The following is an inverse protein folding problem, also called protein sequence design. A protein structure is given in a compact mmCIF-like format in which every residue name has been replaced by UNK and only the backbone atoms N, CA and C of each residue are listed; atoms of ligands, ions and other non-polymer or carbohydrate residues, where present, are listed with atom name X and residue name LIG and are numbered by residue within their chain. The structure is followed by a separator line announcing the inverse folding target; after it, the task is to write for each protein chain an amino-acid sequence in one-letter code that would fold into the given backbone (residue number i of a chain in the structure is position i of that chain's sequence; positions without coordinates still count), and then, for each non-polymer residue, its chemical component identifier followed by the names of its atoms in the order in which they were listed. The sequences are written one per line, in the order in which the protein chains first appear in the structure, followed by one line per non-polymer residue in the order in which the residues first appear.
data_IF_105778956003
#
_entry.id   IF_105778956003
#
_cell.length_a   1.000
_cell.length_b   1.000
_cell.length_c   1.000
_cell.angle_alpha   90.00
_cell.angle_beta   90.00
_cell.angle_gamma   90.00
#
_symmetry.space_group_name_H-M   'P 1'
#
loop_
_entity.id
_entity.type
_entity.pdbx_description
1 polymer ?
#
# COMPACT_ATOMS: atom_id res chain seq x y z
N UNK A 1 -5.93 -14.57 15.21
CA UNK A 1 -5.64 -13.53 15.11
C UNK A 1 -6.62 -12.67 15.10
N UNK A 2 -6.34 -11.12 16.00
CA UNK A 2 -7.24 -10.55 16.26
C UNK A 2 -7.79 -9.57 14.85
N UNK A 3 -8.89 -9.36 14.61
CA UNK A 3 -9.29 -9.04 13.89
C UNK A 3 -8.27 -7.47 12.94
N UNK A 4 -7.90 -7.64 11.91
CA UNK A 4 -7.10 -6.41 11.40
C UNK A 4 -7.88 -4.82 11.57
N UNK A 5 -9.36 -4.96 11.40
CA UNK A 5 -9.65 -4.09 11.03
C UNK A 5 -10.04 -2.66 11.76
N UNK A 6 -9.52 -3.00 13.25
CA UNK A 6 -8.41 -1.79 14.30
C UNK A 6 -7.61 -0.96 13.63
N UNK A 7 -7.00 -1.40 12.84
CA UNK A 7 -5.69 -0.38 12.45
C UNK A 7 -6.27 0.90 11.48
N UNK A 8 -6.95 0.72 11.02
CA UNK A 8 -7.69 2.01 9.46
C UNK A 8 -7.09 3.49 10.29
N UNK A 9 -8.35 3.33 11.43
CA UNK A 9 -8.24 5.06 11.97
C UNK A 9 -6.92 5.34 12.27
N UNK A 10 -5.99 4.70 12.99
CA UNK A 10 -4.87 5.09 13.65
C UNK A 10 -3.40 5.03 12.69
N UNK A 11 -4.19 4.70 11.33
CA UNK A 11 -2.90 4.67 10.16
C UNK A 11 -3.47 5.90 9.12
N UNK A 12 -4.60 6.50 9.61
CA UNK A 12 -5.45 7.72 9.31
C UNK A 12 -4.59 8.90 9.84
N UNK A 13 -4.80 8.56 10.80
CA UNK A 13 -4.63 9.70 11.81
C UNK A 13 -3.10 10.06 11.89
N UNK A 14 -1.90 8.93 11.65
CA UNK A 14 -0.54 8.56 11.84
C UNK A 14 0.05 9.42 10.44
N UNK A 15 -1.00 8.93 9.25
CA UNK A 15 -0.81 9.92 7.75
C UNK A 15 -1.18 11.27 8.24
N UNK A 16 -2.00 11.94 8.51
CA UNK A 16 -2.46 13.74 9.08
C UNK A 16 -1.57 13.88 9.98
N UNK A 17 -0.77 13.40 10.51
CA UNK A 17 0.31 13.92 11.42
C UNK A 17 1.52 14.05 10.43
N UNK A 18 1.51 13.10 10.09
CA UNK A 18 2.65 13.59 9.38
C UNK A 18 2.91 14.17 7.49
N UNK A 19 1.81 14.51 7.03
CA UNK A 19 1.51 15.23 5.96
C UNK A 19 0.94 16.06 5.91
N UNK A 20 -0.08 16.65 7.55
CA UNK A 20 -0.93 18.06 7.65
C UNK A 20 -2.02 17.62 6.71
N UNK A 21 -2.54 16.35 5.78
CA UNK A 21 -3.65 16.26 5.58
C UNK A 21 -4.20 14.56 5.46
N UNK A 22 -5.60 14.06 4.92
CA UNK A 22 -5.85 13.33 4.68
C UNK A 22 -5.19 12.42 3.52
N UNK A 23 -4.95 11.10 3.38
CA UNK A 23 -4.87 10.56 2.21
C UNK A 23 -6.17 10.61 1.33
N UNK A 24 -5.67 10.73 0.02
CA UNK A 24 -6.86 10.99 -1.30
C UNK A 24 -7.06 9.92 -1.71
N UNK A 25 -6.59 8.72 -1.66
CA UNK A 25 -7.43 7.26 -1.98
C UNK A 25 -6.44 6.51 -0.45
N UNK A 26 -7.40 5.26 0.08
CA UNK A 26 -6.77 4.66 1.12
C UNK A 26 -7.60 2.98 0.62
N UNK A 27 -6.43 2.49 0.87
CA UNK A 27 -6.78 0.81 0.15
C UNK A 27 -6.37 -0.33 0.87
N UNK A 28 -6.84 -1.00 1.52
CA UNK A 28 -6.35 -2.18 2.24
C UNK A 28 -7.23 -3.17 1.84
N UNK A 29 -6.65 -4.48 2.36
CA UNK A 29 -7.48 -5.75 2.15
C UNK A 29 -8.41 -5.94 2.40
N UNK A 30 -9.23 -7.13 2.28
CA UNK A 30 -10.70 -7.58 3.18
C UNK A 30 -10.50 -7.79 3.88
N UNK A 31 -9.89 -7.92 5.23
CA UNK A 31 -9.67 -8.36 6.17
C UNK A 31 -10.05 -6.95 6.90
N UNK A 32 -9.60 -5.60 6.62
CA UNK A 32 -10.30 -4.25 6.94
C UNK A 32 -11.32 -3.88 6.85
N UNK A 33 -12.24 -4.80 6.29
CA UNK A 33 -13.41 -4.32 5.90
C UNK A 33 -14.10 -4.50 7.40
N UNK A 34 -14.54 -2.78 7.76
CA UNK A 34 -15.98 -3.02 8.89
C UNK A 34 -16.69 -1.58 8.21
N UNK A 35 -17.93 -1.55 8.34
CA UNK A 35 -18.90 -0.41 8.36
C UNK A 35 -18.26 1.03 9.13
N UNK A 36 -17.85 0.79 9.88
CA UNK A 36 -16.94 1.67 10.79
C UNK A 36 -15.88 1.71 9.88
N UNK A 37 -15.36 1.10 9.15
CA UNK A 37 -13.93 1.75 8.90
C UNK A 37 -14.22 2.22 7.10
N UNK A 38 -15.58 1.90 6.38
CA UNK A 38 -15.79 3.29 5.05
C UNK A 38 -16.03 4.38 5.67
N UNK A 39 -16.89 4.62 6.48
CA UNK A 39 -17.80 5.39 7.17
C UNK A 39 -16.58 6.59 7.82
N UNK A 40 -15.67 5.97 8.60
CA UNK A 40 -14.61 6.64 8.90
C UNK A 40 -13.41 7.43 8.03
N UNK A 41 -13.11 6.15 6.83
CA UNK A 41 -12.10 6.97 6.02
C UNK A 41 -13.10 8.20 5.09
N UNK A 42 -14.28 7.46 5.36
CA UNK A 42 -15.25 9.00 4.43
C UNK A 42 -14.95 10.53 5.18
N UNK A 43 -15.26 9.87 6.97
CA UNK A 43 -15.56 11.25 7.27
C UNK A 43 -14.19 12.06 8.10
N UNK A 44 -12.89 11.34 7.94
CA UNK A 44 -11.31 11.65 7.59
C UNK A 44 -11.03 12.25 6.83
N UNK A 45 -12.31 12.28 5.36
CA UNK A 45 -11.63 13.49 4.38
C UNK A 45 -10.68 12.40 3.29
N UNK A 46 -10.83 11.62 3.39
CA UNK A 46 -10.34 10.21 2.47
C UNK A 46 -11.31 10.26 1.10
N UNK A 47 -10.90 10.78 0.31
CA UNK A 47 -11.39 10.82 -1.10
C UNK A 47 -12.30 9.21 -1.73
N UNK A 48 -11.04 8.26 -1.57
CA UNK A 48 -11.52 6.97 -2.35
C UNK A 48 -11.25 6.08 -0.63
N UNK A 49 -12.24 5.03 -0.64
CA UNK A 49 -11.91 4.06 -0.05
C UNK A 49 -11.94 2.81 -0.38
N UNK A 50 -10.92 2.00 -0.88
CA UNK A 50 -10.59 0.75 -1.39
C UNK A 50 -10.60 -0.26 -0.76
N UNK A 51 -11.88 -0.55 0.24
CA UNK A 51 -11.50 -1.92 1.15
C UNK A 51 -12.66 -3.10 0.47
N UNK A 52 -12.17 -4.20 -0.24
CA UNK A 52 -13.03 -4.97 -0.23
C UNK A 52 -14.15 -5.67 0.49
N UNK A 53 -15.61 -5.47 0.40
CA UNK A 53 -16.49 -6.25 0.98
C UNK A 53 -16.29 -7.28 1.32
N UNK A 54 -15.91 -8.00 3.04
CA UNK A 54 -15.84 -8.49 3.51
C UNK A 54 -16.87 -9.66 4.16
N UNK A 55 -17.04 -10.71 3.34
CA UNK A 55 -18.69 -11.79 3.28
C UNK A 55 -20.15 -11.08 3.35
N UNK A 56 -20.73 -12.22 3.16
CA UNK A 56 -22.34 -11.39 3.05
C UNK A 56 -22.45 -11.44 1.15
N UNK A 57 -23.80 -11.75 0.80
CA UNK A 57 -23.90 -10.99 -0.12
C UNK A 57 -23.89 -9.42 -0.43
N UNK A 58 -23.11 -9.31 -1.64
CA UNK A 58 -23.12 -7.74 -2.42
C UNK A 58 -23.70 -7.15 -2.53
N UNK A 59 -24.52 -5.86 -2.36
CA UNK A 59 -25.32 -5.38 -2.94
C UNK A 59 -25.04 -4.60 -4.48
N UNK A 60 -25.89 -4.62 -5.41
CA UNK A 60 -25.57 -4.20 -6.43
C UNK A 60 -24.63 -2.97 -6.62
N UNK A 61 -25.09 -1.76 -6.14
CA UNK A 61 -24.31 -0.54 -5.81
C UNK A 61 -23.10 -1.00 -5.05
N UNK A 62 -22.90 -1.74 -3.96
CA UNK A 62 -21.67 -2.27 -3.85
C UNK A 62 -20.91 -2.80 -4.64
N UNK A 63 -21.17 -4.06 -5.32
CA UNK A 63 -20.89 -4.85 -6.75
C UNK A 63 -20.18 -3.27 -7.43
N UNK A 64 -21.14 -2.75 -7.86
CA UNK A 64 -20.82 -1.61 -8.88
C UNK A 64 -19.78 -0.48 -8.75
N UNK A 65 -19.54 -0.14 -7.36
CA UNK A 65 -18.60 0.87 -6.71
C UNK A 65 -16.78 -0.09 -6.21
N UNK A 66 -16.90 -0.96 -6.19
CA UNK A 66 -15.76 -2.12 -5.97
C UNK A 66 -15.34 -2.48 -7.46
N UNK A 67 -16.05 -2.47 -8.62
CA UNK A 67 -16.40 -2.50 -10.09
C UNK A 67 -15.50 -1.26 -10.81
N UNK A 68 -15.92 0.05 -10.20
CA UNK A 68 -15.20 0.86 -10.60
C UNK A 68 -13.83 1.74 -11.17
N UNK A 69 -13.67 2.11 -11.69
CA UNK A 69 -12.17 2.47 -12.19
C UNK A 69 -11.40 2.89 -11.24
N UNK A 70 -11.56 3.87 -10.01
CA UNK A 70 -11.09 4.28 -9.22
C UNK A 70 -10.68 3.41 -8.13
N UNK A 71 -11.80 2.47 -7.61
CA UNK A 71 -11.66 1.04 -6.83
C UNK A 71 -10.81 0.16 -7.32
N UNK A 72 -10.27 -0.21 -8.44
CA UNK A 72 -9.66 -1.44 -9.24
C UNK A 72 -8.04 -0.36 -9.44
N UNK A 73 -8.61 1.33 -9.29
CA UNK A 73 -6.74 1.64 -9.76
C UNK A 73 -6.07 1.60 -7.78
N UNK A 74 -7.14 1.36 -6.94
CA UNK A 74 -6.86 1.39 -5.46
C UNK A 74 -6.01 -0.14 -5.56
N UNK A 75 -6.52 -0.86 -5.78
CA UNK A 75 -6.60 -2.20 -5.39
C UNK A 75 -5.62 -3.13 -5.95
N UNK A 76 -5.11 -2.33 -7.31
CA UNK A 76 -4.27 -2.58 -7.81
C UNK A 76 -2.34 -1.57 -7.70
N UNK A 77 -2.62 -0.50 -7.21
CA UNK A 77 -1.37 0.04 -6.14
C UNK A 77 -1.91 -0.68 -5.02
N UNK A 78 -1.99 -1.09 -4.01
CA UNK A 78 -2.14 -1.99 -2.84
C UNK A 78 -1.23 -3.25 -3.55
N UNK A 79 -1.53 -4.15 -4.40
CA UNK A 79 -1.14 -4.89 -5.33
C UNK A 79 0.19 -4.81 -5.49
N UNK A 80 0.77 -3.69 -6.12
CA UNK A 80 1.98 -3.13 -5.95
C UNK A 80 2.63 -2.99 -4.95
N UNK A 81 2.31 -2.48 -3.88
CA UNK A 81 3.21 -2.53 -2.16
C UNK A 81 3.29 -4.16 -1.85
N UNK A 82 2.52 -5.22 -2.38
CA UNK A 82 2.79 -6.37 -1.70
C UNK A 82 3.62 -6.85 -2.89
N UNK A 83 3.71 -6.68 -4.19
CA UNK A 83 4.98 -6.90 -5.21
C UNK A 83 6.13 -6.49 -4.47
N UNK A 84 6.56 -5.12 -4.03
CA UNK A 84 7.41 -4.86 -3.57
C UNK A 84 8.12 -5.34 -2.53
N UNK A 85 7.23 -5.11 -1.41
CA UNK A 85 7.59 -6.01 -0.19
C UNK A 85 8.15 -7.95 -0.62
N UNK A 86 7.72 -8.58 -1.56
CA UNK A 86 8.21 -9.79 -1.85
C UNK A 86 9.33 -9.65 -2.74
N UNK A 87 9.51 -8.00 -3.74
CA UNK A 87 10.77 -8.26 -3.97
C UNK A 87 11.74 -7.95 -3.37
N UNK A 88 11.59 -7.53 -1.91
CA UNK A 88 12.42 -7.41 -0.88
C UNK A 88 12.86 -8.45 -0.14
N UNK A 89 11.64 -9.36 0.15
CA UNK A 89 12.25 -11.16 1.17
C UNK A 89 12.65 -11.20 -0.03
N UNK A 90 12.12 -11.95 -1.03
CA UNK A 90 12.80 -12.47 -1.93
C UNK A 90 13.89 -12.74 -2.81
N UNK A 91 14.18 -11.78 -3.37
CA UNK A 91 14.78 -10.85 -4.42
C UNK A 91 16.53 -9.72 -3.56
N UNK A 92 16.43 -8.89 -2.32
CA UNK A 92 17.15 -8.45 -1.82
C UNK A 92 17.47 -8.93 -0.59
N UNK A 93 17.33 -10.36 -0.08
CA UNK A 93 17.59 -11.13 1.16
C UNK A 93 17.16 -10.53 2.30
N UNK A 94 15.80 -9.60 2.85
CA UNK A 94 15.11 -9.31 3.49
C UNK A 94 14.42 -10.71 4.27
N UNK A 95 14.61 -11.76 3.83
CA UNK A 95 13.98 -12.96 4.41
C UNK A 95 14.39 -13.22 5.97
N UNK A 96 15.80 -12.62 6.08
CA UNK A 96 16.29 -12.70 7.43
C UNK A 96 17.39 -11.97 8.02
N UNK A 97 16.97 -11.49 8.84
CA UNK A 97 17.74 -10.49 9.89
C UNK A 97 19.09 -11.01 10.46
N UNK A 98 20.60 -11.02 10.43
CA UNK A 98 21.43 -11.70 11.01
C UNK A 98 21.96 -10.55 12.19
N UNK A 99 21.29 -9.38 12.14
CA UNK A 99 21.58 -8.51 13.18
C UNK A 99 21.39 -8.61 14.47
N UNK A 100 21.46 -8.63 15.79
CA UNK A 100 20.91 -8.55 16.64
C UNK A 100 20.40 -7.12 17.29
N UNK A 101 19.20 -6.94 18.10
CA UNK A 101 18.54 -6.22 18.57
C UNK A 101 17.99 -5.05 17.84
N UNK A 102 16.68 -4.56 18.12
CA UNK A 102 15.74 -4.07 17.37
C UNK A 102 16.19 -2.54 16.67
N UNK A 103 17.42 -1.96 17.22
CA UNK A 103 17.89 -0.78 16.62
C UNK A 103 18.71 -0.99 15.28
N UNK A 104 19.18 -2.12 15.23
CA UNK A 104 19.98 -3.05 14.23
C UNK A 104 19.22 -3.39 13.01
N UNK A 105 17.78 -4.27 13.70
CA UNK A 105 16.76 -4.63 13.24
C UNK A 105 16.82 -3.06 11.94
N UNK A 106 16.05 -2.12 12.79
CA UNK A 106 15.03 -0.79 12.07
C UNK A 106 16.37 -0.62 10.89
N UNK A 107 17.78 -0.45 11.29
CA UNK A 107 18.87 0.21 10.31
C UNK A 107 19.07 -1.05 9.13
N UNK A 108 18.72 -2.27 8.91
CA UNK A 108 19.11 -3.40 7.96
C UNK A 108 17.49 -2.98 7.32
N UNK A 109 16.48 -3.00 8.16
CA UNK A 109 15.20 -2.91 7.17
C UNK A 109 15.40 -1.69 6.17
N UNK A 110 16.01 -0.45 7.18
CA UNK A 110 16.07 1.51 6.02
C UNK A 110 17.05 0.78 4.82
N UNK A 111 18.03 0.05 5.29
CA UNK A 111 18.96 -0.01 4.31
C UNK A 111 18.83 -0.82 3.18
N UNK A 112 18.21 -1.86 3.30
CA UNK A 112 17.55 -2.73 2.89
C UNK A 112 16.45 -2.03 1.36
N UNK A 113 15.55 -1.03 2.13
CA UNK A 113 14.77 -0.16 1.53
C UNK A 113 14.89 0.56 0.69
N UNK A 114 16.41 1.26 1.19
CA UNK A 114 16.82 2.15 -0.05
C UNK A 114 17.59 1.83 -0.80
N UNK A 115 17.89 0.84 -0.64
CA UNK A 115 19.17 -0.27 -1.50
C UNK A 115 18.19 -0.28 -2.83
N UNK A 116 16.93 -1.14 -2.21
CA UNK A 116 15.79 -1.07 -3.47
C UNK A 116 15.19 -0.01 -4.13
N UNK A 117 15.21 1.00 -3.10
CA UNK A 117 14.58 2.42 -3.99
C UNK A 117 15.60 2.77 -4.91
N UNK A 118 17.01 2.77 -4.90
CA UNK A 118 18.27 3.27 -5.90
C UNK A 118 18.24 2.46 -7.15
N UNK A 119 18.24 0.97 -6.62
CA UNK A 119 18.01 -0.28 -8.05
C UNK A 119 16.78 -0.08 -9.12
N UNK A 120 15.91 0.40 -8.39
CA UNK A 120 14.28 1.27 -8.73
C UNK A 120 14.73 1.54 -9.77
N UNK A 121 14.99 3.13 -9.27
CA UNK A 121 15.57 4.57 -9.74
C UNK A 121 16.68 3.95 -10.90
N UNK A 122 17.66 3.34 -10.61
CA UNK A 122 18.40 2.99 -12.11
C UNK A 122 18.21 2.36 -12.94
N UNK A 123 16.89 1.25 -12.95
CA UNK A 123 15.74 0.39 -13.84
C UNK A 123 15.22 1.38 -14.13
N UNK A 124 14.66 2.83 -13.97
CA UNK A 124 14.06 3.34 -14.48
C UNK A 124 14.60 4.41 -15.34
N UNK A 125 15.53 4.81 -15.12
CA UNK A 125 16.88 5.80 -15.99
C UNK A 125 16.72 5.21 -17.03
N UNK A 126 16.95 3.83 -17.24
CA UNK A 126 17.51 2.92 -18.15
C UNK A 126 16.49 3.18 -19.28
N UNK A 127 14.86 2.64 -18.43
CA UNK A 127 14.12 1.83 -19.50
C UNK A 127 13.68 3.46 -20.17
N UNK A 128 13.91 4.95 -19.32
CA UNK A 128 13.94 5.94 -19.87
C UNK A 128 14.78 6.42 -21.43
N UNK A 129 15.71 6.10 -20.93
CA UNK A 129 17.19 6.51 -21.96
C UNK A 129 16.27 5.27 -23.59
N UNK A 130 16.38 4.26 -23.19
CA UNK A 130 15.72 3.23 -24.38
C UNK A 130 14.65 3.76 -25.20
N UNK A 131 13.60 4.10 -24.44
CA UNK A 131 12.66 4.75 -25.01
C UNK A 131 12.78 6.13 -26.12
N UNK A 132 14.07 6.67 -25.60
CA UNK A 132 14.47 8.17 -26.29
C UNK A 132 15.01 7.35 -27.35
N UNK A 133 16.06 6.46 -27.10
CA UNK A 133 16.76 6.25 -28.14
C UNK A 133 16.32 4.99 -29.69
N UNK A 134 14.48 5.16 -28.93
CA UNK A 134 13.65 4.26 -29.66
C UNK A 134 13.01 5.33 -30.66
N UNK A 135 12.89 6.75 -30.39
CA UNK A 135 11.96 7.27 -30.38
C UNK A 135 12.64 8.17 -31.68
N UNK A 136 14.03 8.31 -31.87
CA UNK A 136 14.78 9.12 -32.60
C UNK A 136 15.16 8.41 -33.44
#
# INVERSE_FOLDING_TARGET
NPPDEQHVEASLERHKEKFGHAPKLYSADRGFHSERNEKSGQREGVQVVCIPQRGGKKTEQRTAYEKSPDFKKGQRFRAGIEGTISVLFRGRGMKRCRAEGSERFKIWVGAAVLANNLMRIADLLDERSLRKRKAA
#
